data_IF_120199226917
#
_entry.id   IF_120199226917
#
_cell.length_a   1.000
_cell.length_b   1.000
_cell.length_c   1.000
_cell.angle_alpha   90.00
_cell.angle_beta   90.00
_cell.angle_gamma   90.00
#
_symmetry.space_group_name_H-M   'P 1'
#
loop_
_entity.id
_entity.type
_entity.pdbx_description
1 polymer ?
#
# COMPACT_ATOMS: atom_id res chain seq x y z
N UNK A 1 28.53 -13.58 -20.18
CA UNK A 1 29.15 -13.67 -18.92
C UNK A 1 28.15 -14.70 -18.36
N UNK A 2 28.18 -15.76 -17.96
CA UNK A 2 27.42 -16.20 -16.54
C UNK A 2 27.35 -15.52 -15.36
N UNK A 3 26.73 -14.58 -14.80
CA UNK A 3 26.14 -14.86 -13.43
C UNK A 3 26.75 -15.79 -12.11
N UNK A 4 27.48 -16.20 -11.53
CA UNK A 4 26.44 -17.20 -10.64
C UNK A 4 26.63 -16.56 -9.69
N UNK A 5 24.37 -16.30 -8.90
CA UNK A 5 23.98 -16.40 -8.45
C UNK A 5 24.43 -16.54 -6.90
N UNK A 6 24.40 -16.21 -5.83
CA UNK A 6 24.56 -16.67 -4.76
C UNK A 6 23.49 -16.02 -3.57
N UNK A 7 23.02 -17.06 -2.68
CA UNK A 7 21.89 -17.06 -1.58
C UNK A 7 22.55 -15.76 -0.43
N UNK A 8 22.01 -14.69 -0.15
CA UNK A 8 22.24 -13.57 0.29
C UNK A 8 21.02 -14.10 1.76
N UNK A 9 20.46 -15.11 2.08
CA UNK A 9 19.42 -15.25 3.12
C UNK A 9 18.22 -15.27 2.90
N UNK A 10 17.40 -15.91 3.72
CA UNK A 10 15.75 -16.20 3.71
C UNK A 10 15.60 -14.96 4.60
N UNK A 11 13.77 -14.98 4.29
CA UNK A 11 13.47 -13.98 4.82
C UNK A 11 13.24 -13.91 6.49
N UNK A 12 13.19 -14.87 6.66
CA UNK A 12 13.66 -15.16 8.49
C UNK A 12 14.79 -15.23 8.94
N UNK A 13 16.05 -15.40 8.09
CA UNK A 13 17.14 -15.36 8.78
C UNK A 13 17.81 -13.68 8.82
N UNK A 14 17.11 -12.76 7.59
CA UNK A 14 17.28 -11.58 7.25
C UNK A 14 16.25 -10.56 8.00
N UNK A 15 15.36 -10.55 7.77
CA UNK A 15 14.05 -9.90 7.80
C UNK A 15 13.90 -9.94 9.30
N UNK A 16 13.10 -11.40 9.39
CA UNK A 16 12.11 -11.33 10.40
C UNK A 16 12.42 -12.61 11.22
N UNK A 17 12.58 -12.79 12.52
CA UNK A 17 13.15 -13.93 12.73
C UNK A 17 11.96 -14.84 13.30
N UNK A 18 10.25 -14.19 13.18
CA UNK A 18 9.04 -15.16 13.60
C UNK A 18 8.33 -15.16 12.31
N UNK A 19 8.82 -14.82 11.34
CA UNK A 19 8.11 -14.99 10.25
C UNK A 19 8.85 -15.79 8.86
N UNK A 20 7.96 -16.68 8.54
CA UNK A 20 8.64 -17.43 7.01
C UNK A 20 8.93 -16.61 6.05
N UNK A 21 8.20 -15.83 5.76
CA UNK A 21 7.80 -15.36 4.28
C UNK A 21 7.22 -13.70 4.56
N UNK A 22 7.55 -12.81 3.61
CA UNK A 22 6.71 -11.09 3.55
C UNK A 22 5.25 -11.58 3.58
N UNK A 23 4.84 -12.82 2.39
CA UNK A 23 3.17 -12.72 2.58
C UNK A 23 2.62 -13.21 3.76
N UNK A 24 3.59 -14.18 4.90
CA UNK A 24 3.10 -14.43 5.99
C UNK A 24 3.05 -13.55 7.04
N UNK A 25 3.62 -12.41 7.19
CA UNK A 25 3.72 -10.74 7.64
C UNK A 25 2.29 -10.29 7.15
N UNK A 26 2.01 -10.19 5.82
CA UNK A 26 0.82 -9.81 5.80
C UNK A 26 -0.42 -10.09 6.34
N UNK A 27 -0.20 -11.72 6.10
CA UNK A 27 -1.35 -12.46 6.98
C UNK A 27 -1.50 -12.57 8.33
N UNK A 28 -0.13 -12.33 9.05
CA UNK A 28 0.03 -12.38 10.35
C UNK A 28 -0.83 -10.55 10.92
N UNK A 29 -0.27 -9.93 10.46
CA UNK A 29 -0.69 -8.69 10.53
C UNK A 29 -2.25 -8.66 10.61
N UNK A 30 -2.75 -8.88 9.33
CA UNK A 30 -4.24 -8.81 8.93
C UNK A 30 -4.94 -9.79 9.94
N UNK A 31 -4.26 -10.85 10.25
CA UNK A 31 -5.32 -12.31 10.92
C UNK A 31 -5.56 -11.33 13.10
N UNK A 32 -5.06 -9.97 12.94
CA UNK A 32 -5.24 -9.70 14.30
C UNK A 32 -6.31 -8.60 14.56
N UNK A 33 -6.88 -7.86 12.95
CA UNK A 33 -7.57 -7.24 12.70
C UNK A 33 -9.50 -7.77 13.08
N UNK A 34 -10.47 -6.95 12.44
CA UNK A 34 -11.70 -7.47 12.81
C UNK A 34 -11.91 -8.79 11.44
N UNK A 35 -12.79 -9.85 12.14
CA UNK A 35 -12.56 -10.86 11.24
C UNK A 35 -13.95 -10.46 9.82
N UNK A 36 -14.80 -9.47 10.21
CA UNK A 36 -15.55 -9.25 8.71
C UNK A 36 -14.41 -8.49 7.62
N UNK A 37 -14.07 -7.37 8.48
CA UNK A 37 -13.14 -6.98 7.46
C UNK A 37 -11.75 -7.66 6.77
N UNK A 38 -11.87 -8.99 7.73
CA UNK A 38 -10.63 -9.91 7.00
C UNK A 38 -11.45 -10.79 5.56
N UNK A 39 -12.69 -10.98 6.04
CA UNK A 39 -13.32 -12.34 5.07
C UNK A 39 -13.61 -10.62 4.10
N UNK A 40 -13.87 -9.40 4.41
CA UNK A 40 -13.80 -8.71 2.81
C UNK A 40 -12.86 -8.47 2.22
N UNK A 41 -11.87 -8.64 3.16
CA UNK A 41 -10.14 -8.10 2.20
C UNK A 41 -10.14 -9.61 1.17
N UNK A 42 -10.43 -10.87 1.64
CA UNK A 42 -10.27 -11.87 1.21
C UNK A 42 -11.22 -11.90 -0.29
N UNK A 43 -12.33 -11.58 0.04
CA UNK A 43 -13.44 -11.81 -0.98
C UNK A 43 -13.51 -10.86 -2.06
N UNK A 44 -12.65 -10.00 -1.56
CA UNK A 44 -12.20 -8.57 -2.39
C UNK A 44 -11.67 -8.52 -3.35
N UNK A 45 -10.45 -9.38 -2.93
CA UNK A 45 -9.68 -9.88 -3.63
C UNK A 45 -8.29 -8.77 -3.30
N UNK A 46 -8.57 -7.84 -1.98
CA UNK A 46 -7.61 -7.05 -1.79
C UNK A 46 -6.23 -7.11 -0.93
N UNK A 47 -6.75 -8.86 -0.27
CA UNK A 47 -5.53 -9.49 0.05
C UNK A 47 -4.42 -9.61 -0.72
N UNK A 48 -4.29 -10.01 -2.36
CA UNK A 48 -3.65 -10.97 -2.87
C UNK A 48 -2.69 -9.42 -3.57
N UNK A 49 -4.28 -8.52 -3.58
CA UNK A 49 -3.26 -6.92 -4.01
C UNK A 49 -2.04 -6.55 -2.97
N UNK A 50 -2.87 -6.51 -1.66
CA UNK A 50 -1.59 -5.93 -0.96
C UNK A 50 -0.30 -6.70 -0.64
N UNK A 51 -0.51 -7.85 -0.65
CA UNK A 51 0.97 -8.78 -1.06
C UNK A 51 1.70 -8.43 -2.21
N UNK A 52 1.54 -8.44 -3.13
CA UNK A 52 1.72 -7.98 -4.24
C UNK A 52 2.39 -6.63 -4.29
N UNK A 53 1.73 -5.81 -3.39
CA UNK A 53 2.21 -4.77 -3.63
C UNK A 53 3.05 -4.80 -2.31
N UNK A 54 2.98 -4.92 -1.43
CA UNK A 54 4.37 -5.26 -0.06
C UNK A 54 5.56 -6.34 -0.94
N UNK A 55 5.46 -7.01 -1.79
CA UNK A 55 6.38 -7.66 -2.51
C UNK A 55 7.18 -6.70 -3.34
N UNK A 56 6.29 -6.00 -4.19
CA UNK A 56 6.99 -4.71 -5.07
C UNK A 56 7.82 -3.43 -4.17
N UNK A 57 7.08 -3.31 -3.30
CA UNK A 57 7.28 -2.13 -1.87
C UNK A 57 9.08 -2.65 -2.00
N UNK A 58 9.54 -4.08 -1.64
CA UNK A 58 10.59 -4.98 -1.38
C UNK A 58 11.23 -4.92 -2.29
N UNK A 59 11.20 -5.52 -3.90
CA UNK A 59 11.83 -5.23 -4.64
C UNK A 59 12.51 -4.13 -5.19
N UNK A 60 11.66 -2.97 -4.94
CA UNK A 60 12.10 -1.47 -5.58
C UNK A 60 12.91 -1.10 -4.38
N UNK A 61 13.14 -1.72 -2.91
CA UNK A 61 13.93 -1.04 -1.70
C UNK A 61 15.38 -1.54 -2.05
N UNK A 62 15.36 -2.78 -2.68
CA UNK A 62 16.86 -3.41 -2.98
C UNK A 62 17.08 -3.03 -3.86
N UNK A 63 18.94 -3.40 -3.96
CA UNK A 63 19.61 -3.29 -5.21
C UNK A 63 19.21 -3.79 -6.54
N UNK A 64 19.24 -3.13 -7.72
CA UNK A 64 18.59 -3.73 -8.46
C UNK A 64 18.89 -5.03 -9.12
N UNK A 65 20.19 -5.82 -9.03
CA UNK A 65 20.86 -6.97 -9.07
C UNK A 65 20.42 -7.90 -8.29
N UNK A 66 19.91 -7.25 -7.01
CA UNK A 66 19.28 -8.41 -5.88
C UNK A 66 17.75 -8.33 -5.96
N UNK A 67 17.15 -9.41 -5.94
CA UNK A 67 15.47 -10.13 -5.81
C UNK A 67 15.18 -11.08 -4.59
N UNK A 68 13.87 -11.08 -4.11
CA UNK A 68 13.27 -11.56 -3.74
C UNK A 68 12.87 -13.12 -4.21
N UNK A 69 13.45 -14.14 -4.21
CA UNK A 69 12.83 -15.06 -5.50
C UNK A 69 12.17 -16.10 -4.30
N UNK A 70 10.52 -15.82 -4.03
CA UNK A 70 10.11 -16.56 -2.82
C UNK A 70 10.49 -16.16 -1.64
N UNK A 71 10.96 -16.97 -0.64
CA UNK A 71 11.30 -16.52 0.70
C UNK A 71 12.61 -16.42 0.31
N UNK A 72 13.68 -16.28 -0.45
CA UNK A 72 15.12 -16.10 -0.44
C UNK A 72 15.64 -14.56 -1.37
N UNK A 73 16.30 -14.30 -0.61
CA UNK A 73 17.16 -13.08 -1.20
C UNK A 73 18.24 -13.62 -2.47
N UNK A 74 18.39 -13.44 -3.29
CA UNK A 74 19.19 -13.95 -4.89
C UNK A 74 19.84 -12.74 -4.78
N UNK A 75 21.39 -12.70 -5.49
CA UNK A 75 22.18 -11.66 -5.95
C UNK A 75 23.51 -12.04 -6.46
N UNK A 76 24.32 -11.45 -7.01
CA UNK A 76 25.39 -11.76 -7.69
C UNK A 76 26.36 -12.52 -6.06
N UNK A 77 26.90 -13.18 -7.02
CA UNK A 77 27.85 -13.96 -5.43
C UNK A 77 29.36 -13.12 -5.88
N UNK A 78 29.65 -12.27 -6.89
CA UNK A 78 30.72 -11.63 -7.17
C UNK A 78 30.06 -9.76 -7.19
N UNK A 79 29.70 -9.66 -6.23
CA UNK A 79 29.16 -7.91 -6.91
C UNK A 79 30.30 -6.99 -7.56
N UNK A 80 30.07 -6.47 -8.24
CA UNK A 80 31.29 -5.50 -8.61
C UNK A 80 31.57 -3.76 -7.67
N UNK A 81 32.98 -3.56 -7.84
CA UNK A 81 33.22 -2.76 -6.93
C UNK A 81 32.34 -1.31 -6.87
N UNK A 82 31.72 -1.52 -6.03
CA UNK A 82 30.99 -0.30 -5.37
C UNK A 82 29.16 -0.13 -5.53
N UNK A 83 29.00 -1.69 -6.40
CA UNK A 83 27.56 -1.91 -6.90
C UNK A 83 27.07 -1.54 -5.78
N UNK A 84 27.27 -1.80 -4.29
CA UNK A 84 26.30 -1.34 -3.16
C UNK A 84 26.66 -0.10 -2.40
N UNK A 85 27.62 0.91 -2.78
CA UNK A 85 27.90 1.86 -2.14
C UNK A 85 27.11 2.78 -1.26
N UNK A 86 25.56 2.97 -2.33
CA UNK A 86 24.59 3.44 -1.80
C UNK A 86 23.83 2.87 -1.15
N UNK A 87 23.74 2.04 -0.85
CA UNK A 87 23.19 0.76 0.04
C UNK A 87 23.17 0.22 1.33
N UNK A 88 22.29 0.31 2.48
CA UNK A 88 23.06 -0.32 4.43
C UNK A 88 23.65 -0.93 4.07
N UNK A 89 24.88 -1.28 4.95
CA UNK A 89 25.87 -2.81 5.20
C UNK A 89 26.12 -3.12 6.45
N UNK A 90 25.96 -4.32 6.38
CA UNK A 90 26.34 -4.45 7.91
C UNK A 90 26.95 -4.81 8.75
N UNK A 91 27.77 -4.98 10.26
CA UNK A 91 28.67 -4.85 10.54
C UNK A 91 29.67 -5.57 10.02
N UNK A 92 29.75 -6.64 9.03
CA UNK A 92 30.81 -6.83 7.95
C UNK A 92 31.34 -6.22 6.98
N UNK A 93 30.26 -5.21 6.96
CA UNK A 93 30.38 -4.74 5.13
C UNK A 93 29.90 -5.36 4.12
N UNK A 94 29.13 -6.32 4.38
CA UNK A 94 28.14 -6.76 3.74
C UNK A 94 26.78 -6.21 3.22
N UNK A 95 26.07 -6.09 2.40
CA UNK A 95 24.94 -5.56 1.98
C UNK A 95 23.68 -6.08 3.05
N UNK A 96 23.40 -5.26 4.00
CA UNK A 96 22.16 -5.08 5.04
C UNK A 96 20.89 -5.17 4.41
N UNK A 97 20.17 -6.43 3.98
CA UNK A 97 19.01 -6.57 3.75
C UNK A 97 18.10 -5.82 4.32
N UNK A 98 17.78 -6.07 5.83
CA UNK A 98 16.87 -5.50 6.68
C UNK A 98 17.50 -3.73 6.62
N UNK A 99 18.61 -3.26 6.78
CA UNK A 99 18.72 -1.89 6.41
C UNK A 99 17.76 -1.56 5.13
N UNK A 100 18.20 -2.05 4.13
CA UNK A 100 17.28 -1.64 3.01
C UNK A 100 16.18 -1.41 2.80
N UNK A 101 15.54 -2.72 3.86
CA UNK A 101 13.40 -2.46 4.09
C UNK A 101 12.76 -2.10 5.03
N UNK A 102 14.23 -0.64 5.86
CA UNK A 102 13.72 -0.05 7.30
C UNK A 102 12.75 0.93 6.70
N UNK A 103 12.74 1.46 5.27
CA UNK A 103 11.35 2.04 5.19
C UNK A 103 10.28 1.75 4.22
N UNK A 104 10.30 0.70 4.47
CA UNK A 104 9.06 -0.22 3.44
C UNK A 104 7.78 -0.61 4.78
N UNK A 105 6.85 0.45 4.56
CA UNK A 105 5.54 0.20 5.84
C UNK A 105 4.69 -0.83 5.89
N UNK A 106 4.78 -1.74 5.82
CA UNK A 106 3.01 -2.85 5.61
C UNK A 106 2.18 -2.08 5.90
N UNK A 107 1.64 -1.15 6.96
CA UNK A 107 0.73 -0.71 7.28
C UNK A 107 0.19 0.65 6.23
N UNK A 108 0.90 1.08 5.54
CA UNK A 108 0.71 2.35 4.76
C UNK A 108 0.22 1.36 3.23
N UNK A 109 1.09 0.32 2.94
CA UNK A 109 0.66 -0.50 2.12
C UNK A 109 -0.80 -1.21 2.57
N UNK A 110 -1.29 -1.69 3.74
CA UNK A 110 -2.48 -1.78 4.26
C UNK A 110 -3.79 -0.72 3.91
N UNK A 111 -3.03 -0.20 4.47
CA UNK A 111 -4.07 1.44 4.29
C UNK A 111 -4.27 1.97 3.01
N UNK A 112 -3.49 1.91 2.37
CA UNK A 112 -3.56 2.02 0.63
C UNK A 112 -4.60 1.20 -0.60
N UNK A 113 -5.16 0.01 0.53
CA UNK A 113 -5.53 -1.19 -0.42
C UNK A 113 -7.02 -1.02 0.51
N UNK A 114 -7.19 -0.64 1.66
CA UNK A 114 -8.09 -0.90 2.43
C UNK A 114 -9.93 -0.67 1.42
N UNK A 115 -10.27 -1.54 1.78
CA UNK A 115 -11.87 -1.78 0.77
C UNK A 115 -12.49 -0.36 1.26
N UNK A 116 -12.61 0.85 1.23
CA UNK A 116 -13.76 1.77 1.08
C UNK A 116 -15.15 1.75 0.44
N UNK A 117 -15.97 2.02 1.05
CA UNK A 117 -17.28 1.94 0.84
C UNK A 117 -18.20 3.19 -0.09
N UNK A 118 -18.85 3.95 -0.58
CA UNK A 118 -19.16 5.11 -1.12
C UNK A 118 -19.86 5.99 0.44
N UNK A 119 -20.25 4.88 1.27
CA UNK A 119 -20.68 5.77 2.55
C UNK A 119 -19.61 6.30 3.41
N UNK A 120 -18.02 5.55 3.55
CA UNK A 120 -17.20 6.10 4.36
C UNK A 120 -16.21 6.75 3.99
N UNK A 121 -16.05 6.74 2.60
CA UNK A 121 -15.57 8.00 1.42
C UNK A 121 -16.06 9.34 1.71
N UNK A 122 -17.76 9.17 1.45
CA UNK A 122 -18.41 10.73 2.04
C UNK A 122 -18.43 10.94 2.86
N UNK A 123 -18.43 10.12 4.14
CA UNK A 123 -18.22 10.33 5.87
C UNK A 123 -16.94 11.06 6.14
N UNK A 124 -16.08 10.43 5.49
CA UNK A 124 -14.34 10.39 6.48
C UNK A 124 -13.20 10.38 5.78
N UNK A 125 -13.49 10.35 4.46
CA UNK A 125 -12.31 11.18 3.29
C UNK A 125 -12.86 12.20 2.54
N UNK A 126 -13.94 12.69 2.45
CA UNK A 126 -14.53 13.89 2.21
C UNK A 126 -15.22 14.75 3.09
N UNK A 127 -15.70 14.28 4.19
CA UNK A 127 -15.74 15.27 5.18
C UNK A 127 -17.51 15.64 5.10
N UNK A 128 -17.66 14.78 4.42
CA UNK A 128 -19.34 15.53 3.45
C UNK A 128 -20.18 15.96 4.97
N UNK A 129 -21.04 17.17 5.13
CA UNK A 129 -21.78 17.07 5.77
C UNK A 129 -23.16 17.23 5.06
N UNK A 130 -23.37 16.51 3.90
CA UNK A 130 -24.70 16.27 3.14
C UNK A 130 -25.18 15.32 3.85
N UNK A 131 -26.92 15.58 3.73
CA UNK A 131 -28.00 14.50 4.17
C UNK A 131 -27.70 12.73 3.35
N UNK A 132 -27.64 12.77 2.47
CA UNK A 132 -26.59 11.37 1.68
C UNK A 132 -25.30 11.45 1.37
N UNK A 133 -24.65 11.43 2.41
CA UNK A 133 -22.68 11.23 1.88
C UNK A 133 -22.18 10.09 0.93
N UNK A 134 -22.69 9.04 1.10
CA UNK A 134 -22.58 7.94 -0.15
C UNK A 134 -22.68 8.47 -1.41
N UNK A 135 -23.79 9.55 -1.84
CA UNK A 135 -24.27 10.03 -2.99
C UNK A 135 -23.87 11.52 -3.03
N UNK A 136 -23.36 11.88 -2.45
CA UNK A 136 -21.83 13.03 -2.65
C UNK A 136 -20.65 12.38 -3.42
N UNK A 137 -20.42 11.08 -2.73
CA UNK A 137 -19.17 9.89 -2.85
C UNK A 137 -18.97 9.96 -4.26
N UNK A 138 -20.64 9.29 -4.54
CA UNK A 138 -20.87 8.32 -6.08
C UNK A 138 -20.45 9.55 -6.86
N UNK A 139 -21.30 10.72 -6.48
CA UNK A 139 -20.79 11.56 -8.04
C UNK A 139 -19.35 12.04 -7.97
N UNK A 140 -19.18 12.43 -6.41
CA UNK A 140 -17.45 12.37 -6.75
C UNK A 140 -16.59 11.85 -7.78
N UNK A 141 -16.30 10.22 -7.18
CA UNK A 141 -16.19 9.23 -7.91
C UNK A 141 -15.75 9.11 -9.44
N UNK A 142 -17.08 9.46 -9.70
CA UNK A 142 -17.80 9.36 -10.73
C UNK A 142 -17.07 10.69 -11.99
N UNK A 143 -17.30 11.55 -11.54
CA UNK A 143 -16.71 12.66 -11.86
C UNK A 143 -14.92 12.44 -12.21
N UNK A 144 -14.15 11.88 -10.85
CA UNK A 144 -12.73 11.72 -11.01
C UNK A 144 -12.65 10.48 -11.61
N UNK A 145 -13.34 9.74 -12.51
CA UNK A 145 -13.15 8.43 -12.79
C UNK A 145 -12.61 7.59 -12.39
N UNK A 146 -12.88 7.62 -11.09
CA UNK A 146 -12.25 6.70 -9.82
C UNK A 146 -13.55 4.93 -9.89
N UNK A 147 -12.98 3.70 -10.27
CA UNK A 147 -13.69 3.04 -10.64
C UNK A 147 -13.60 1.94 -9.17
N UNK A 148 -14.99 1.60 -9.08
CA UNK A 148 -14.84 0.66 -7.55
C UNK A 148 -13.96 -0.64 -8.20
N UNK A 149 -13.33 -1.43 -7.61
CA UNK A 149 -12.23 -2.64 -7.95
C UNK A 149 -13.32 -3.59 -7.40
N UNK A 150 -14.24 -3.64 -6.82
CA UNK A 150 -15.16 -4.91 -6.32
C UNK A 150 -16.17 -4.46 -6.07
N UNK A 151 -17.78 -5.84 -6.23
CA UNK A 151 -18.68 -4.92 -5.86
C UNK A 151 -19.28 -6.35 -4.70
N UNK A 152 -19.83 -6.44 -3.76
CA UNK A 152 -20.08 -6.78 -2.73
C UNK A 152 -21.28 -7.08 -1.73
N UNK A 153 -21.72 -7.94 -1.25
CA UNK A 153 -23.01 -7.64 -0.84
C UNK A 153 -22.80 -7.00 0.60
N UNK A 154 -23.67 -5.84 0.84
CA UNK A 154 -23.65 -5.14 2.30
C UNK A 154 -24.21 -5.61 3.18
N UNK A 155 -23.09 -5.82 4.28
CA UNK A 155 -23.68 -6.73 5.84
C UNK A 155 -25.03 -6.96 5.89
N UNK A 156 -25.38 -5.21 6.33
CA UNK A 156 -27.03 -5.17 6.70
C UNK A 156 -28.26 -5.10 5.66
N UNK A 157 -27.67 -4.95 4.53
CA UNK A 157 -28.95 -5.63 3.53
C UNK A 157 -28.73 -6.03 2.73
N UNK A 158 -27.61 -6.81 2.25
CA UNK A 158 -27.33 -8.04 1.45
C UNK A 158 -27.58 -7.56 -0.13
N UNK A 159 -27.72 -6.18 -0.48
CA UNK A 159 -27.69 -5.56 -1.18
C UNK A 159 -26.30 -5.25 -2.08
N UNK A 160 -25.94 -5.79 -3.52
CA UNK A 160 -24.68 -5.20 -3.95
C UNK A 160 -24.32 -3.64 -3.50
N UNK A 161 -22.96 -3.76 -2.83
CA UNK A 161 -22.51 -2.26 -2.52
C UNK A 161 -21.16 -2.43 -3.33
N UNK A 162 -20.95 -1.13 -4.12
CA UNK A 162 -19.03 -0.80 -4.37
C UNK A 162 -18.57 -0.46 -3.42
N UNK A 163 -17.04 -0.92 -3.57
CA UNK A 163 -15.92 -1.24 -2.84
C UNK A 163 -14.53 -0.50 -3.66
N UNK A 164 -13.80 0.74 -3.65
CA UNK A 164 -13.52 1.45 -4.01
C UNK A 164 -11.78 0.96 -3.06
N UNK A 165 -10.88 1.18 -3.73
CA UNK A 165 -9.41 1.64 -3.00
C UNK A 165 -8.92 2.70 -2.05
N UNK A 166 -9.10 2.71 -1.11
CA UNK A 166 -8.52 4.10 -0.22
C UNK A 166 -7.50 4.47 -0.61
N UNK A 167 -6.55 4.00 -1.34
CA UNK A 167 -5.07 4.97 -2.11
C UNK A 167 -6.13 5.55 -3.34
N UNK A 168 -6.40 4.68 -4.27
CA UNK A 168 -7.13 5.74 -5.60
C UNK A 168 -7.71 7.08 -5.28
N UNK A 169 -8.71 6.57 -4.41
CA UNK A 169 -9.97 7.26 -3.91
C UNK A 169 -9.01 9.19 -3.22
N UNK A 170 -7.94 8.35 -2.00
CA UNK A 170 -7.35 9.75 -1.77
C UNK A 170 -6.60 10.38 -3.05
N UNK A 171 -5.89 9.81 -3.78
CA UNK A 171 -5.03 10.04 -4.59
C UNK A 171 -5.68 11.21 -5.89
N UNK A 172 -7.11 10.66 -6.26
CA UNK A 172 -8.04 11.32 -7.00
C UNK A 172 -8.93 12.55 -6.17
N UNK A 173 -8.89 12.29 -4.61
CA UNK A 173 -9.33 13.71 -4.23
C UNK A 173 -8.47 14.60 -3.91
N UNK A 174 -7.43 14.26 -4.04
CA UNK A 174 -6.07 15.51 -3.91
C UNK A 174 -5.47 16.09 -5.40
N UNK A 175 -5.83 15.13 -5.86
CA UNK A 175 -5.37 15.34 -7.73
C UNK A 175 -6.94 16.60 -8.20
N UNK A 176 -7.79 16.79 -7.24
CA UNK A 176 -9.01 17.76 -7.82
C UNK A 176 -8.71 19.44 -7.80
N UNK A 177 -9.26 19.56 -9.41
CA UNK A 177 -8.90 20.84 -9.84
C UNK A 177 -9.64 21.61 -8.54
N UNK A 178 -8.96 22.95 -7.95
CA UNK A 178 -9.78 24.22 -7.34
C UNK A 178 -9.08 23.86 -5.61
N UNK A 179 -8.44 23.33 -5.22
CA UNK A 179 -7.78 22.66 -4.26
C UNK A 179 -6.55 23.95 -3.64
N UNK A 180 -5.78 24.52 -4.74
CA UNK A 180 -5.12 25.31 -4.57
C UNK A 180 -5.01 27.07 -4.61
N UNK A 181 -6.57 27.61 -4.80
CA UNK A 181 -6.78 29.05 -5.32
C UNK A 181 -7.94 29.45 -4.43
N UNK A 182 -7.95 29.65 -3.12
CA UNK A 182 -8.32 30.60 -2.24
C UNK A 182 -7.70 31.80 -1.71
N UNK A 183 -7.41 32.40 -2.83
CA UNK A 183 -6.66 33.47 -2.42
C UNK A 183 -7.42 34.43 -1.51
N UNK A 184 -7.01 35.02 -0.34
CA UNK A 184 -7.57 35.76 0.53
C UNK A 184 -8.00 36.67 0.13
N UNK A 185 -9.46 36.83 0.25
CA UNK A 185 -10.41 38.14 -0.07
C UNK A 185 -9.88 39.37 0.82
N UNK A 186 -9.28 39.87 0.48
CA UNK A 186 -8.53 41.54 1.31
C UNK A 186 -9.96 42.19 1.44
N UNK A 187 -9.75 42.63 3.01
CA UNK A 187 -11.08 42.96 3.18
C UNK A 187 -10.96 44.40 2.66
N UNK A 188 -12.32 44.81 1.45
CA UNK A 188 -12.19 45.91 1.68
C UNK A 188 -13.27 46.88 2.67
N UNK A 189 -11.91 47.00 3.39
CA UNK A 189 -12.77 48.30 4.49
C UNK A 189 -11.43 49.22 4.87
N UNK A 190 -11.61 50.52 3.87
CA UNK A 190 -10.79 51.58 4.41
C UNK A 190 -11.60 52.76 3.55
N UNK A 191 -12.60 52.89 4.57
CA UNK A 191 -13.32 54.28 4.51
C UNK A 191 -13.10 55.27 5.28
#
# INVERSE_FOLDING_TARGET
>A
MSYTTASYGTWSSKVSTFSTSPDADVTDHIGTGDPDWQELLEKSGALGEIQRAYRAAIERALPADVSLCGDEFIGPAHPEEGEFDDYPTDEYGGLDIAGCLEDVSLDEIIERHDPLTLEAIGRDEMRSTAKEPAKAASKAMSRLGVKPFHYGPNPESGRPQAYFRSGEVRDALDSRPGKGNRTPREDLSSR
#
